data_IF_901277144148
#
_entry.id   IF_901277144148
#
_cell.length_a   1.000
_cell.length_b   1.000
_cell.length_c   1.000
_cell.angle_alpha   90.00
_cell.angle_beta   90.00
_cell.angle_gamma   90.00
#
_symmetry.space_group_name_H-M   'P 1'
#
loop_
_entity.id
_entity.type
_entity.pdbx_description
1 polymer ?
#
# COMPACT_ATOMS: atom_id res chain seq x y z
N UNK A 1 3.33 -7.45 16.66
CA UNK A 1 2.27 -6.95 17.26
C UNK A 1 0.44 -7.39 16.48
N UNK A 2 0.09 -7.56 16.67
CA UNK A 2 -1.41 -7.65 15.76
C UNK A 2 -2.60 -6.68 15.36
N UNK A 3 -2.56 -7.12 14.11
CA UNK A 3 -3.42 -5.97 13.53
C UNK A 3 -4.47 -6.26 12.62
N UNK A 4 -5.52 -5.77 12.69
CA UNK A 4 -6.68 -6.07 12.15
C UNK A 4 -6.74 -6.04 10.22
N UNK A 5 -6.96 -7.32 10.17
CA UNK A 5 -6.91 -7.78 8.51
C UNK A 5 -8.35 -7.29 7.61
N UNK A 6 -8.57 -6.95 6.71
CA UNK A 6 -9.53 -6.89 5.73
C UNK A 6 -10.02 -7.74 4.52
N UNK A 7 -11.48 -7.91 4.60
CA UNK A 7 -11.78 -8.50 3.36
C UNK A 7 -12.00 -8.03 1.76
N UNK A 8 -11.92 -6.86 1.32
CA UNK A 8 -12.17 -6.18 0.19
C UNK A 8 -11.23 -6.88 0.00
N UNK A 9 -11.10 -6.36 -1.63
CA UNK A 9 -10.18 -7.21 -2.66
C UNK A 9 -9.10 -5.52 -3.01
N UNK A 10 -7.67 -6.09 -2.71
CA UNK A 10 -7.00 -4.94 -3.04
C UNK A 10 -6.21 -5.03 -4.32
N UNK A 11 -7.12 -5.85 -5.00
CA UNK A 11 -6.01 -6.29 -7.02
C UNK A 11 -6.76 -4.99 -7.23
N UNK A 12 -5.71 -4.48 -8.23
CA UNK A 12 -6.04 -3.55 -9.27
C UNK A 12 -6.00 -2.07 -8.71
N UNK A 13 -6.09 -2.00 -7.44
CA UNK A 13 -5.89 -0.60 -6.70
C UNK A 13 -4.72 0.44 -7.08
N UNK A 14 -4.96 1.18 -8.12
CA UNK A 14 -4.55 2.25 -8.64
C UNK A 14 -4.21 3.71 -7.86
N UNK A 15 -5.12 3.71 -6.73
CA UNK A 15 -4.72 4.70 -5.78
C UNK A 15 -4.84 4.55 -4.30
N UNK A 16 -3.82 5.37 -3.33
CA UNK A 16 -3.95 5.19 -2.15
C UNK A 16 -5.09 4.62 -1.06
N UNK A 17 -5.86 5.94 -1.58
CA UNK A 17 -7.39 6.13 -0.94
C UNK A 17 -8.25 5.06 -1.17
N UNK A 18 -8.06 4.20 -2.07
CA UNK A 18 -9.03 3.66 -2.30
C UNK A 18 -8.74 2.15 -1.48
N UNK A 19 -7.46 1.61 -1.07
CA UNK A 19 -7.41 0.45 0.08
C UNK A 19 -8.12 0.45 0.85
N UNK A 20 -8.29 -0.69 1.72
CA UNK A 20 -8.91 -0.74 2.89
C UNK A 20 -8.27 0.22 4.05
N UNK A 21 -9.08 0.47 4.86
CA UNK A 21 -8.24 1.27 5.82
C UNK A 21 -7.29 0.59 6.64
N UNK A 22 -7.81 -0.53 6.98
CA UNK A 22 -6.82 -1.56 7.43
C UNK A 22 -5.37 -1.82 6.79
N UNK A 23 -5.50 -1.86 5.47
CA UNK A 23 -4.63 -2.10 4.46
C UNK A 23 -3.78 -1.18 4.80
N UNK A 24 -3.89 0.15 4.63
CA UNK A 24 -3.33 1.70 5.12
C UNK A 24 -2.81 1.40 6.26
N UNK A 25 -3.42 1.21 7.22
CA UNK A 25 -2.77 1.27 8.73
C UNK A 25 -1.71 -0.13 8.89
N UNK A 26 -1.82 -1.06 7.84
CA UNK A 26 -0.63 -2.04 8.58
C UNK A 26 0.33 -1.85 7.32
N UNK A 27 0.23 -0.80 5.96
CA UNK A 27 1.39 0.18 5.36
C UNK A 27 1.90 0.93 6.50
N UNK A 28 1.36 2.14 6.84
CA UNK A 28 1.60 2.30 8.39
C UNK A 28 2.83 2.24 9.08
N UNK A 29 1.62 1.14 9.56
CA UNK A 29 2.89 0.07 10.57
C UNK A 29 4.22 -0.54 10.57
N UNK A 30 4.03 -0.80 9.16
CA UNK A 30 5.27 -1.10 8.43
C UNK A 30 6.29 -0.42 8.52
N UNK A 31 6.22 1.15 7.72
CA UNK A 31 6.66 2.45 7.36
C UNK A 31 7.61 2.61 9.06
N UNK A 32 6.70 2.49 10.18
CA UNK A 32 6.94 2.49 11.69
C UNK A 32 7.93 1.69 12.00
N UNK A 33 8.07 0.45 11.94
CA UNK A 33 8.78 -0.59 12.00
C UNK A 33 10.30 -0.38 11.63
N UNK A 34 10.33 -0.27 10.36
CA UNK A 34 11.51 -0.29 9.30
C UNK A 34 12.14 1.17 9.23
N UNK A 35 11.58 2.47 9.89
CA UNK A 35 11.85 3.79 9.45
C UNK A 35 12.36 4.47 8.58
N UNK A 36 11.32 3.54 7.26
CA UNK A 36 11.57 3.93 5.70
C UNK A 36 10.50 3.95 5.03
N UNK A 37 9.79 5.13 4.29
CA UNK A 37 8.26 5.21 3.76
C UNK A 37 8.15 4.17 2.57
N UNK A 38 7.17 3.72 2.14
CA UNK A 38 6.62 3.03 1.35
C UNK A 38 6.15 3.88 0.34
N UNK A 39 7.03 3.77 -0.67
CA UNK A 39 7.26 4.97 -1.94
C UNK A 39 6.26 3.93 -3.12
N UNK A 40 5.85 2.91 -3.28
CA UNK A 40 5.81 2.01 -4.30
C UNK A 40 4.46 0.68 -3.72
N UNK A 41 3.50 0.61 -4.06
CA UNK A 41 2.49 -0.41 -4.04
C UNK A 41 2.37 -0.88 -5.09
N UNK A 42 2.76 -2.73 -5.83
CA UNK A 42 2.00 -3.31 -6.66
C UNK A 42 0.91 -4.18 -6.01
N UNK A 43 -0.06 -3.95 -6.94
CA UNK A 43 -1.69 -4.03 -6.11
C UNK A 43 -1.31 -5.37 -7.60
N UNK A 44 -1.27 -5.63 -8.17
CA UNK A 44 -1.94 -6.45 -9.40
C UNK A 44 -0.32 -6.76 -10.76
N UNK A 45 -0.41 -7.92 -11.37
CA UNK A 45 0.25 -8.01 -12.50
C UNK A 45 0.37 -7.13 -13.63
N UNK A 46 -0.76 -6.30 -13.98
CA UNK A 46 -0.47 -5.09 -14.51
C UNK A 46 0.29 -4.13 -14.59
N UNK A 47 0.79 -3.22 -15.46
CA UNK A 47 1.21 -2.04 -15.44
C UNK A 47 0.99 -1.15 -14.47
N UNK A 48 -0.09 -0.60 -14.85
CA UNK A 48 -1.31 0.24 -13.89
C UNK A 48 -1.35 -0.17 -12.48
N UNK A 49 -1.47 -1.93 -12.32
CA UNK A 49 -1.73 -1.87 -10.66
C UNK A 49 -0.57 -2.03 -9.97
N UNK A 50 -0.26 -0.35 -9.79
CA UNK A 50 0.64 0.45 -9.16
C UNK A 50 0.73 1.61 -8.71
N UNK A 51 0.51 1.66 -7.22
CA UNK A 51 0.62 3.00 -6.73
C UNK A 51 1.88 3.76 -6.41
N UNK A 52 2.44 4.70 -6.67
CA UNK A 52 3.35 5.34 -6.70
C UNK A 52 2.71 6.66 -5.51
N UNK A 53 3.63 6.62 -4.65
CA UNK A 53 3.65 7.72 -3.80
C UNK A 53 4.51 8.69 -4.15
N UNK A 54 5.73 8.19 -4.37
CA UNK A 54 6.55 8.79 -4.29
C UNK A 54 7.18 8.26 -5.61
N UNK A 55 7.95 9.08 -6.66
CA UNK A 55 9.09 8.11 -7.54
C UNK A 55 10.05 8.59 -7.50
N UNK A 56 11.01 7.12 -7.75
CA UNK A 56 12.46 7.54 -7.09
C UNK A 56 13.33 7.63 -8.28
N UNK A 57 12.85 8.26 -9.19
CA UNK A 57 13.47 9.19 -10.70
C UNK A 57 13.24 10.37 -10.52
N UNK A 58 12.29 11.21 -9.64
CA UNK A 58 11.62 12.44 -9.74
C UNK A 58 12.47 13.57 -8.98
#
# INVERSE_FOLDING_TARGET
>A
EELPGWKESTVGVERYDQLPANARAYLKRIEEVVDTPVDIISTGPERNDTIILRDPFS
#
